data_IF_066301499636
#
_entry.id   IF_066301499636
#
_cell.length_a   1.000
_cell.length_b   1.000
_cell.length_c   1.000
_cell.angle_alpha   90.00
_cell.angle_beta   90.00
_cell.angle_gamma   90.00
#
_symmetry.space_group_name_H-M   'P 1'
#
loop_
_entity.id
_entity.type
_entity.pdbx_description
1 polymer ?
#
# COMPACT_ATOMS: atom_id res chain seq x y z
N UNK A 1 37.46 -18.94 -32.48
CA UNK A 1 37.45 -18.70 -31.48
C UNK A 1 37.02 -17.72 -30.40
N UNK A 2 35.97 -18.62 -29.67
CA UNK A 2 35.55 -18.24 -27.94
C UNK A 2 34.32 -16.63 -27.88
N UNK A 3 33.22 -17.33 -27.38
CA UNK A 3 32.49 -16.70 -27.09
C UNK A 3 32.68 -15.97 -25.70
N UNK A 4 32.13 -15.08 -25.04
CA UNK A 4 31.44 -14.65 -23.83
C UNK A 4 30.30 -13.35 -23.44
N UNK A 5 28.82 -14.43 -23.84
CA UNK A 5 27.48 -13.73 -23.41
C UNK A 5 27.55 -13.19 -22.12
N UNK A 6 27.27 -11.95 -21.60
CA UNK A 6 26.86 -10.92 -20.61
C UNK A 6 25.83 -9.77 -21.02
N UNK A 7 24.83 -9.53 -21.30
CA UNK A 7 23.75 -8.43 -21.36
C UNK A 7 22.31 -9.30 -21.18
N UNK A 8 21.66 -9.69 -20.16
CA UNK A 8 20.52 -10.01 -20.09
C UNK A 8 19.77 -10.09 -18.30
N UNK A 9 20.46 -9.33 -17.44
CA UNK A 9 20.10 -9.09 -16.26
C UNK A 9 19.37 -7.69 -15.62
N UNK A 10 19.10 -7.30 -16.71
CA UNK A 10 18.68 -5.91 -16.29
C UNK A 10 17.01 -5.82 -17.20
N UNK A 11 16.47 -6.66 -18.21
CA UNK A 11 15.29 -6.25 -18.49
C UNK A 11 14.14 -6.95 -17.69
N UNK A 12 14.24 -7.25 -16.61
CA UNK A 12 12.95 -7.99 -15.62
C UNK A 12 12.93 -6.90 -14.23
N UNK A 13 14.22 -5.61 -13.92
CA UNK A 13 13.71 -4.71 -13.09
C UNK A 13 12.63 -3.31 -13.92
N UNK A 14 12.45 -3.27 -14.85
CA UNK A 14 11.95 -2.45 -15.71
C UNK A 14 10.43 -2.78 -16.08
N UNK A 15 10.14 -4.11 -16.00
CA UNK A 15 8.99 -4.57 -16.31
C UNK A 15 8.52 -4.40 -14.90
N UNK A 16 8.78 -5.21 -13.67
CA UNK A 16 8.58 -4.56 -12.26
C UNK A 16 7.40 -3.66 -12.02
N UNK A 17 9.19 -2.55 -12.04
CA UNK A 17 8.58 -0.88 -11.54
C UNK A 17 7.51 -0.48 -12.79
N UNK A 18 7.14 -0.82 -14.37
CA UNK A 18 6.54 -0.50 -14.80
C UNK A 18 5.18 -1.00 -14.24
N UNK A 19 5.33 -2.30 -13.52
CA UNK A 19 3.96 -2.72 -13.35
C UNK A 19 3.56 -1.78 -11.52
N UNK A 20 4.23 -1.82 -11.07
CA UNK A 20 4.33 -1.03 -9.90
C UNK A 20 3.45 0.14 -9.91
N UNK A 21 3.86 1.05 -11.27
CA UNK A 21 3.15 2.07 -11.45
C UNK A 21 1.74 2.27 -12.10
N UNK A 22 1.86 0.81 -12.92
CA UNK A 22 0.40 0.92 -13.28
C UNK A 22 -0.66 0.58 -11.97
N UNK A 23 -0.12 -0.51 -11.32
CA UNK A 23 -0.80 -0.22 -10.31
C UNK A 23 -1.28 0.49 -9.01
N UNK A 24 0.01 1.23 -8.80
CA UNK A 24 -0.11 2.39 -7.60
C UNK A 24 -1.13 3.74 -8.71
N UNK A 25 -1.39 3.77 -10.10
CA UNK A 25 -2.31 4.45 -10.68
C UNK A 25 -3.56 4.27 -10.46
N UNK A 26 -4.05 2.90 -10.65
CA UNK A 26 -5.36 2.44 -10.51
C UNK A 26 -5.52 2.27 -8.52
N UNK A 27 -4.30 2.04 -7.44
CA UNK A 27 -4.66 1.97 -6.33
C UNK A 27 -5.13 3.68 -6.29
N UNK A 28 -4.57 4.32 -6.23
CA UNK A 28 -4.34 6.06 -6.33
C UNK A 28 -5.94 6.60 -6.34
N UNK A 29 -6.54 5.97 -7.86
CA UNK A 29 -7.70 6.70 -8.19
C UNK A 29 -8.81 5.93 -7.29
N UNK A 30 -8.64 4.82 -6.87
CA UNK A 30 -9.75 4.27 -5.57
C UNK A 30 -9.77 4.60 -4.60
N UNK A 31 -8.18 5.21 -4.38
CA UNK A 31 -8.59 6.05 -2.59
C UNK A 31 -9.04 7.00 -2.68
N UNK A 32 -8.57 8.03 -4.60
CA UNK A 32 -9.30 9.02 -4.44
C UNK A 32 -10.52 9.29 -4.21
N UNK A 33 -11.64 8.15 -4.84
CA UNK A 33 -12.98 7.84 -4.77
C UNK A 33 -13.94 7.61 -3.60
N UNK A 34 -12.48 7.53 -2.53
CA UNK A 34 -12.99 7.48 -1.00
C UNK A 34 -11.72 7.70 -0.26
N UNK A 35 -11.97 9.39 -0.18
CA UNK A 35 -10.76 9.94 0.40
C UNK A 35 -10.64 10.13 2.48
N UNK A 36 -12.20 9.70 2.45
CA UNK A 36 -12.36 9.63 4.20
C UNK A 36 -11.84 8.00 4.36
N UNK A 37 -11.92 6.81 3.49
CA UNK A 37 -12.09 5.63 4.16
C UNK A 37 -10.42 4.96 3.58
N UNK A 38 -10.18 4.27 4.82
CA UNK A 38 -8.63 3.77 5.19
C UNK A 38 -9.35 2.01 4.67
N UNK A 39 -7.86 1.79 4.17
CA UNK A 39 -7.71 0.41 3.18
C UNK A 39 -6.38 -0.01 3.30
N UNK A 40 -6.36 -1.68 3.99
CA UNK A 40 -5.64 -2.88 3.26
C UNK A 40 -5.20 -3.04 2.46
N UNK A 41 -3.99 -3.47 2.30
CA UNK A 41 -3.34 -4.14 0.74
C UNK A 41 -3.93 -5.36 0.57
N UNK A 42 -4.81 -6.64 1.54
CA UNK A 42 -5.73 -7.31 1.12
C UNK A 42 -7.11 -6.93 0.21
N UNK A 43 -7.66 -5.84 1.06
CA UNK A 43 -8.84 -4.84 0.62
C UNK A 43 -9.06 -4.56 -0.57
N UNK A 44 -7.75 -3.62 -1.17
CA UNK A 44 -7.46 -3.14 -2.64
C UNK A 44 -6.98 -4.26 -3.19
N UNK A 45 -6.13 -5.04 -3.55
CA UNK A 45 -6.53 -6.71 -3.95
C UNK A 45 -7.59 -6.88 -4.34
N UNK A 46 -8.51 -7.32 -3.30
CA UNK A 46 -9.68 -7.87 -3.95
C UNK A 46 -10.71 -6.75 -4.47
N UNK A 47 -10.52 -5.43 -4.10
CA UNK A 47 -11.36 -4.54 -5.17
C UNK A 47 -10.95 -4.36 -6.77
N UNK A 48 -9.62 -4.90 -6.70
CA UNK A 48 -8.89 -4.82 -8.42
C UNK A 48 -8.98 -6.08 -8.69
N UNK A 49 -9.54 -6.85 -8.21
CA UNK A 49 -10.38 -8.30 -8.41
C UNK A 49 -8.60 -8.81 -8.75
N UNK A 50 -7.89 -8.87 -8.02
CA UNK A 50 -6.21 -9.47 -8.14
C UNK A 50 -6.30 -10.53 -7.22
N UNK A 51 -5.99 -11.95 -7.36
CA UNK A 51 -5.76 -13.09 -6.84
C UNK A 51 -4.39 -13.84 -7.16
N UNK A 52 -3.67 -12.83 -7.66
CA UNK A 52 -2.18 -13.64 -7.88
C UNK A 52 -1.57 -13.09 -7.07
N UNK A 53 -0.37 -14.12 -6.46
CA UNK A 53 0.16 -13.64 -5.23
C UNK A 53 1.40 -12.47 -5.95
N UNK A 54 2.08 -12.49 -6.99
CA UNK A 54 2.83 -11.70 -7.44
C UNK A 54 2.08 -10.36 -7.66
N UNK A 55 0.80 -10.32 -8.25
CA UNK A 55 0.09 -8.87 -8.27
C UNK A 55 -0.09 -8.48 -6.92
N UNK A 56 -0.33 -9.07 -6.21
CA UNK A 56 -0.35 -8.57 -4.01
C UNK A 56 0.57 -8.34 -3.70
N UNK A 57 1.97 -8.45 -4.18
CA UNK A 57 3.27 -8.02 -3.65
C UNK A 57 3.50 -6.57 -4.58
N UNK A 58 3.03 -6.69 -5.79
CA UNK A 58 3.16 -5.42 -6.55
C UNK A 58 1.71 -4.23 -6.05
N UNK A 59 1.04 -4.47 -5.46
CA UNK A 59 -0.03 -3.77 -4.89
C UNK A 59 0.73 -3.41 -3.85
N UNK A 60 1.83 -4.20 -2.59
CA UNK A 60 2.36 -3.88 -1.32
C UNK A 60 3.02 -2.82 -1.67
N UNK A 61 4.00 -2.98 -2.70
CA UNK A 61 5.00 -1.94 -3.23
C UNK A 61 4.51 -0.84 -3.81
N UNK A 62 3.35 -0.54 -4.91
CA UNK A 62 2.52 0.47 -5.08
C UNK A 62 2.09 1.35 -3.88
N UNK A 63 1.50 0.32 -2.84
CA UNK A 63 1.13 1.49 -1.74
C UNK A 63 2.02 2.12 -0.98
N UNK A 64 3.20 1.33 -0.59
CA UNK A 64 4.77 1.68 -0.30
C UNK A 64 5.41 3.09 -1.14
N UNK A 65 4.93 2.83 -2.40
CA UNK A 65 5.57 4.18 -3.08
C UNK A 65 4.72 5.57 -2.97
N UNK A 66 3.10 5.10 -2.97
CA UNK A 66 2.42 5.99 -2.67
C UNK A 66 2.85 6.96 -1.86
N UNK A 67 3.28 6.24 -0.45
CA UNK A 67 3.40 6.77 0.89
C UNK A 67 4.53 7.75 0.75
N UNK A 68 5.25 7.51 -0.03
CA UNK A 68 6.88 7.71 -0.71
C UNK A 68 6.24 9.09 -0.97
N UNK A 69 5.58 8.98 -2.24
CA UNK A 69 4.98 10.11 -2.75
C UNK A 69 4.19 10.92 -2.60
N UNK A 70 3.96 11.09 -1.20
CA UNK A 70 2.78 11.50 0.06
C UNK A 70 1.67 11.84 -0.82
N UNK A 71 1.60 10.59 -1.65
CA UNK A 71 0.10 10.69 -2.25
C UNK A 71 -1.35 9.90 -1.31
N UNK A 72 -0.31 9.17 -0.36
CA UNK A 72 -1.04 8.15 0.29
C UNK A 72 -0.65 8.09 1.59
N UNK A 73 -1.63 8.03 3.16
CA UNK A 73 -0.88 8.44 4.30
C UNK A 73 -0.86 7.09 4.98
N UNK A 74 0.21 5.75 5.80
CA UNK A 74 -0.49 4.79 6.81
C UNK A 74 -0.70 5.55 8.13
N UNK A 75 -2.21 5.26 8.12
CA UNK A 75 -2.79 5.56 9.21
C UNK A 75 -2.58 4.94 10.96
N UNK A 76 -2.24 3.21 10.37
CA UNK A 76 -2.15 1.84 10.98
C UNK A 76 -1.11 1.31 10.50
N UNK A 77 -0.28 0.49 10.97
CA UNK A 77 0.43 -0.83 10.11
C UNK A 77 -0.58 -1.82 9.24
N UNK A 78 -0.29 -1.45 8.17
CA UNK A 78 -0.97 -2.40 6.80
C UNK A 78 -2.73 -1.29 6.67
N UNK A 79 -2.84 -0.32 7.34
CA UNK A 79 -3.84 0.31 6.58
C UNK A 79 -2.94 1.74 5.93
N UNK A 80 -4.17 2.04 4.65
CA UNK A 80 -3.18 3.24 4.36
C UNK A 80 -4.50 4.00 3.78
N UNK A 81 -4.38 5.41 3.71
CA UNK A 81 -5.68 6.53 3.28
C UNK A 81 -5.26 7.75 2.36
N UNK A 82 -5.92 8.09 1.98
CA UNK A 82 -6.02 9.13 1.03
C UNK A 82 -5.17 10.61 1.78
N UNK A 83 -4.13 10.73 0.89
CA UNK A 83 -3.32 12.32 2.05
C UNK A 83 -4.09 12.95 1.07
N UNK A 84 -5.03 13.34 1.21
CA UNK A 84 -5.76 15.08 0.87
C UNK A 84 -4.59 16.30 1.40
N UNK A 85 -4.15 16.98 0.38
CA UNK A 85 -3.39 18.28 1.29
C UNK A 85 -3.60 19.00 2.36
N UNK A 86 -5.13 19.00 2.81
CA UNK A 86 -5.82 19.91 3.98
C UNK A 86 -5.44 19.18 5.16
N UNK A 87 -5.09 17.66 5.62
CA UNK A 87 -5.43 16.91 7.26
C UNK A 87 -3.62 16.71 7.28
N UNK A 88 -2.93 17.15 6.82
CA UNK A 88 -1.16 16.56 6.86
C UNK A 88 -0.86 17.35 8.55
N UNK A 89 -1.59 18.20 8.95
CA UNK A 89 -1.01 19.23 10.50
C UNK A 89 -1.39 18.07 11.66
N UNK A 90 -2.33 17.57 11.13
CA UNK A 90 -2.41 16.73 13.02
C UNK A 90 -1.90 15.89 13.41
N UNK A 91 -0.89 15.49 12.36
CA UNK A 91 -0.28 13.73 12.94
C UNK A 91 1.15 14.04 13.41
N UNK A 92 1.49 15.03 14.24
CA UNK A 92 2.37 14.81 14.66
C UNK A 92 2.22 15.05 16.58
N UNK A 93 1.14 14.27 16.81
CA UNK A 93 0.78 14.73 18.41
C UNK A 93 0.91 12.70 18.66
N UNK A 94 1.69 12.44 19.51
CA UNK A 94 1.48 11.52 20.41
C UNK A 94 1.75 9.95 20.12
N UNK A 95 3.27 10.00 20.57
CA UNK A 95 3.25 8.37 21.23
C UNK A 95 2.72 6.94 21.58
N UNK A 96 2.96 5.95 21.29
CA UNK A 96 3.20 5.13 21.93
C UNK A 96 2.80 4.64 22.96
N UNK A 97 1.20 3.50 22.37
CA UNK A 97 0.53 3.28 24.13
C UNK A 97 0.05 1.78 23.60
N UNK A 98 1.34 0.97 23.95
CA UNK A 98 0.90 -0.50 24.61
C UNK A 98 -0.17 -1.68 23.78
N UNK A 99 0.50 -2.67 23.91
CA UNK A 99 -0.61 -3.84 22.75
C UNK A 99 -1.06 -4.37 24.44
N UNK A 100 -2.25 -4.96 24.25
CA UNK A 100 -3.03 -6.12 24.79
C UNK A 100 -4.86 -5.24 24.58
N UNK A 101 -5.19 -5.18 23.43
CA UNK A 101 -6.74 -5.25 23.31
C UNK A 101 -7.10 -6.64 24.03
N UNK A 102 -7.91 -6.53 25.06
CA UNK A 102 -9.00 -7.43 25.28
C UNK A 102 -10.23 -6.84 25.33
N UNK A 103 -11.03 -6.81 24.36
CA UNK A 103 -12.46 -6.16 24.57
C UNK A 103 -12.96 -7.65 25.13
N UNK A 104 -12.85 -7.72 26.83
CA UNK A 104 -14.13 -8.36 27.47
C UNK A 104 -15.54 -8.02 27.15
N UNK A 105 -16.26 -8.97 26.50
CA UNK A 105 -17.89 -8.47 26.34
C UNK A 105 -17.79 -9.84 27.24
N UNK A 106 -18.55 -9.58 28.28
CA UNK A 106 -19.46 -10.03 29.34
C UNK A 106 -20.58 -9.02 29.76
N UNK A 107 -21.46 -9.05 28.91
CA UNK A 107 -23.15 -10.20 29.61
C UNK A 107 -23.75 -9.22 30.69
N UNK A 108 -24.97 -8.90 30.62
CA UNK A 108 -26.14 -8.31 32.02
C UNK A 108 -25.54 -8.52 33.23
N UNK A 109 -26.39 -6.95 33.45
CA UNK A 109 -27.19 -7.21 34.75
C UNK A 109 -28.54 -6.17 34.56
#
# INVERSE_FOLDING_TARGET
MNNKNTKNYNKNKTNFSKQVKLFSNKVLRYFAKHPTKSFNHKQIASRLQISSQHDREIIKQSLAFLVQEKKLKETQPGKYKFLSAKIQIQGKLDVSRRGHAQLLSDEYS
#
